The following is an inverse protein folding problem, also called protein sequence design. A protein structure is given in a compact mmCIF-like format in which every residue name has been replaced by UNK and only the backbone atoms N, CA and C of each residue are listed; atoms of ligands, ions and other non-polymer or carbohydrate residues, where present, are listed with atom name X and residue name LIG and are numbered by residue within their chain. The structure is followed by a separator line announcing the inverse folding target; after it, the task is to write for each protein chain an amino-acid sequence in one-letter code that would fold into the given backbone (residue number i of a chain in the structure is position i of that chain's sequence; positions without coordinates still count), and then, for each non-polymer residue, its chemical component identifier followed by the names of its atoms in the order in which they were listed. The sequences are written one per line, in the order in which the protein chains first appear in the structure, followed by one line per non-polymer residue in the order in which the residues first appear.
data_IF_825306525959
#
_entry.id   IF_825306525959
#
_cell.length_a   1.000
_cell.length_b   1.000
_cell.length_c   1.000
_cell.angle_alpha   90.00
_cell.angle_beta   90.00
_cell.angle_gamma   90.00
#
_symmetry.space_group_name_H-M   'P 1'
#
loop_
_entity.id
_entity.type
_entity.pdbx_description
1 polymer ?
#
# COMPACT_ATOMS: atom_id res chain seq x y z
N UNK A 1 -9.76 -13.11 -22.45
CA UNK A 1 -10.09 -12.94 -20.57
C UNK A 1 -9.00 -12.45 -20.29
N UNK A 2 -8.80 -11.03 -19.78
CA UNK A 2 -7.66 -9.70 -19.47
C UNK A 2 -7.69 -10.47 -18.03
N UNK A 3 -6.85 -10.99 -18.42
CA UNK A 3 -5.65 -11.68 -17.56
C UNK A 3 -5.05 -10.50 -16.74
N UNK A 4 -5.33 -10.06 -15.48
CA UNK A 4 -5.33 -9.52 -14.12
C UNK A 4 -3.25 -8.97 -14.49
N UNK A 5 -2.89 -8.16 -14.55
CA UNK A 5 -1.46 -8.03 -15.19
C UNK A 5 -0.62 -8.17 -13.92
N UNK A 6 0.48 -9.29 -13.61
CA UNK A 6 1.04 -9.21 -12.11
C UNK A 6 1.69 -8.52 -11.19
N UNK A 7 1.72 -6.93 -11.79
CA UNK A 7 1.94 -5.65 -11.32
C UNK A 7 0.47 -5.47 -10.35
N UNK A 8 -0.66 -5.85 -11.45
CA UNK A 8 -1.79 -5.27 -10.21
C UNK A 8 -2.50 -6.31 -9.32
N UNK A 9 -2.32 -7.37 -9.43
CA UNK A 9 -1.96 -8.65 -8.67
C UNK A 9 -1.21 -8.36 -7.20
N UNK A 10 0.35 -8.14 -7.47
CA UNK A 10 0.93 -7.41 -6.44
C UNK A 10 1.02 -6.27 -5.53
N UNK A 11 -0.04 -5.56 -6.89
CA UNK A 11 -0.27 -4.31 -6.08
C UNK A 11 -1.72 -4.36 -4.79
N UNK A 12 -2.46 -5.06 -5.51
CA UNK A 12 -3.78 -5.88 -4.79
C UNK A 12 -3.24 -6.47 -3.45
N UNK A 13 -2.03 -7.00 -3.40
CA UNK A 13 -1.71 -8.03 -2.15
C UNK A 13 -0.86 -7.15 -1.32
N UNK A 14 -0.52 -6.49 -1.77
CA UNK A 14 0.62 -5.39 -1.14
C UNK A 14 -0.77 -4.68 0.04
N UNK A 15 -1.43 -3.91 -1.06
CA UNK A 15 -2.23 -3.44 -0.57
C UNK A 15 -3.05 -3.82 0.29
N UNK A 16 -3.84 -5.28 0.46
CA UNK A 16 -4.37 -5.88 1.29
C UNK A 16 -3.77 -6.64 2.62
N UNK A 17 -2.39 -6.88 2.86
CA UNK A 17 -1.13 -6.95 3.32
C UNK A 17 -1.62 -5.99 4.02
N UNK A 18 -0.89 -4.97 3.69
CA UNK A 18 -0.56 -3.30 4.68
C UNK A 18 -1.79 -2.98 4.98
N UNK A 19 -3.13 -3.19 4.93
CA UNK A 19 -4.55 -2.27 5.19
C UNK A 19 -4.97 -3.04 6.55
N UNK A 20 -4.30 -4.58 6.12
CA UNK A 20 -4.81 -5.68 7.20
C UNK A 20 -4.19 -5.20 8.51
N UNK A 21 -2.92 -5.48 8.32
CA UNK A 21 -1.94 -5.60 9.20
C UNK A 21 -1.85 -3.79 10.07
N UNK A 22 -1.91 -2.79 9.22
CA UNK A 22 -2.30 -1.65 9.59
C UNK A 22 -3.95 -1.76 10.46
N UNK A 23 -4.94 -2.16 10.27
CA UNK A 23 -5.91 -1.89 10.87
C UNK A 23 -5.84 -3.08 12.19
N UNK A 24 -5.33 -4.04 12.28
CA UNK A 24 -4.57 -5.12 13.66
C UNK A 24 -3.86 -4.37 14.15
N UNK A 25 -2.88 -3.39 14.22
CA UNK A 25 -1.88 -2.75 14.65
C UNK A 25 -2.57 -1.51 15.34
N UNK A 26 -3.56 -0.62 14.52
CA UNK A 26 -3.99 0.80 14.62
C UNK A 26 -5.64 1.01 14.96
N UNK A 27 -5.91 -0.04 14.37
CA UNK A 27 -7.58 -0.01 14.03
C UNK A 27 -8.26 -0.07 15.53
N UNK A 28 -9.35 0.72 15.39
CA UNK A 28 -10.28 0.91 17.08
C UNK A 28 -11.44 0.47 16.61
N UNK A 29 -12.27 0.32 15.68
CA UNK A 29 -13.30 0.15 14.46
C UNK A 29 -13.38 -0.66 13.37
N UNK A 30 -14.04 -1.87 13.10
CA UNK A 30 -14.82 -2.48 11.74
C UNK A 30 -14.82 -2.04 10.62
N UNK A 31 -15.43 0.02 10.86
CA UNK A 31 -15.48 0.45 10.08
C UNK A 31 -13.98 1.57 9.19
N UNK A 32 -13.16 1.13 10.09
CA UNK A 32 -12.20 1.85 9.63
C UNK A 32 -11.29 0.92 8.30
N UNK A 33 -11.72 0.06 8.00
CA UNK A 33 -10.55 -1.37 7.32
C UNK A 33 -11.52 -0.78 6.07
N UNK A 34 -12.32 -0.46 5.43
CA UNK A 34 -12.34 0.18 3.68
C UNK A 34 -11.23 1.55 4.00
N UNK A 35 -11.39 2.41 4.74
CA UNK A 35 -10.44 3.65 5.17
C UNK A 35 -8.97 3.50 4.68
N UNK A 36 -8.80 2.14 5.97
CA UNK A 36 -6.92 1.79 5.62
C UNK A 36 -6.80 0.63 4.30
N UNK A 37 -7.51 0.33 3.54
CA UNK A 37 -7.53 -0.67 2.69
C UNK A 37 -7.52 0.34 1.43
N UNK A 38 -7.70 1.85 1.13
CA UNK A 38 -8.31 3.02 0.35
C UNK A 38 -6.89 3.65 0.63
N UNK A 39 -6.29 3.75 1.58
CA UNK A 39 -5.31 4.34 2.20
C UNK A 39 -3.83 3.77 1.47
N UNK A 40 -4.04 2.58 2.33
CA UNK A 40 -2.75 1.81 1.64
C UNK A 40 -2.86 1.74 0.02
N UNK A 41 -3.79 1.25 -0.74
CA UNK A 41 -3.51 1.74 -1.87
C UNK A 41 -3.19 2.75 -2.66
N UNK A 42 -3.94 3.77 -1.89
CA UNK A 42 -2.92 5.40 -2.65
C UNK A 42 -1.65 5.30 -2.65
N UNK A 43 -1.08 4.73 -1.34
CA UNK A 43 0.60 4.89 -1.03
C UNK A 43 1.09 4.03 -2.15
N UNK A 44 0.48 2.39 -1.97
CA UNK A 44 1.31 1.77 -2.82
C UNK A 44 1.10 2.39 -4.57
N UNK A 45 0.03 2.60 -5.12
CA UNK A 45 0.09 3.33 -6.35
C UNK A 45 0.75 4.23 -6.58
N UNK A 46 0.64 5.16 -5.43
CA UNK A 46 1.56 7.32 -5.70
C UNK A 46 2.61 6.42 -5.99
N UNK A 47 3.56 5.45 -4.90
CA UNK A 47 4.63 5.36 -5.70
C UNK A 47 5.30 4.49 -6.66
N UNK A 48 4.61 3.67 -7.00
CA UNK A 48 4.59 2.76 -8.15
C UNK A 48 4.25 4.07 -9.63
N UNK A 49 3.42 4.53 -9.55
CA UNK A 49 3.12 5.70 -10.64
C UNK A 49 3.93 6.75 -11.09
N UNK A 50 4.85 7.65 -9.56
CA UNK A 50 5.77 8.12 -9.62
C UNK A 50 7.13 7.61 -9.92
N UNK A 51 7.41 6.68 -10.06
CA UNK A 51 8.69 5.69 -10.66
C UNK A 51 9.62 6.59 -9.55
N UNK A 52 9.33 6.48 -8.34
CA UNK A 52 9.74 6.91 -7.45
C UNK A 52 10.72 5.74 -6.53
N UNK A 53 12.24 5.72 -7.05
CA UNK A 53 13.16 4.96 -6.21
C UNK A 53 14.10 5.44 -5.70
N UNK A 54 13.81 4.55 -4.62
CA UNK A 54 15.56 5.21 -3.55
C UNK A 54 16.57 4.71 -4.36
N UNK A 55 17.61 5.51 -4.38
CA UNK A 55 19.07 4.86 -5.30
C UNK A 55 19.79 3.68 -4.37
N UNK A 56 18.95 3.22 -3.69
CA UNK A 56 19.39 1.23 -3.48
C UNK A 56 18.75 0.22 -4.69
N UNK A 57 20.22 -0.32 -5.58
CA UNK A 57 19.95 -1.44 -5.96
C UNK A 57 18.99 -2.76 -6.01
N UNK A 58 17.73 -1.70 -5.40
CA UNK A 58 16.50 -3.51 -5.12
C UNK A 58 15.99 -3.86 -6.31
N UNK A 59 15.72 -5.25 -6.37
CA UNK A 59 14.61 -5.89 -6.69
C UNK A 59 13.33 -5.18 -6.85
N UNK A 60 12.48 -5.14 -8.32
CA UNK A 60 11.38 -4.65 -8.39
C UNK A 60 10.75 -5.18 -9.08
N UNK A 61 10.01 -6.54 -8.43
CA UNK A 61 9.21 -7.95 -9.34
C UNK A 61 8.26 -7.08 -10.02
N UNK A 62 7.33 -7.49 -11.23
CA UNK A 62 6.99 -6.91 -11.84
C UNK A 62 6.93 -5.58 -12.38
N UNK A 63 8.39 -5.30 -11.89
CA UNK A 63 7.95 -3.51 -12.22
C UNK A 63 7.83 -2.80 -11.22
N UNK A 64 6.97 -3.41 -9.75
CA UNK A 64 6.76 -2.80 -8.85
C UNK A 64 7.71 -2.42 -8.12
N UNK A 65 7.80 -0.73 -7.31
CA UNK A 65 9.01 -0.83 -6.29
C UNK A 65 8.19 -1.27 -5.32
N UNK A 66 8.61 -2.43 -4.17
CA UNK A 66 7.70 -2.60 -3.21
C UNK A 66 8.36 -2.10 -1.91
N UNK A 67 9.69 -1.96 -1.74
CA UNK A 67 9.97 -1.06 -0.80
C UNK A 67 8.92 0.66 -0.50
N UNK A 68 8.89 1.04 -1.83
CA UNK A 68 8.98 2.52 -1.65
C UNK A 68 7.43 2.59 -1.58
N UNK A 69 6.60 1.61 -2.23
CA UNK A 69 5.06 1.20 -2.14
C UNK A 69 4.79 0.92 -0.87
N UNK A 70 5.80 -0.13 -0.33
CA UNK A 70 5.38 -0.28 1.42
C UNK A 70 5.44 0.82 2.48
N UNK A 71 6.53 1.57 1.93
CA UNK A 71 6.88 2.50 2.49
C UNK A 71 5.74 4.00 2.85
N UNK A 72 5.60 4.59 1.40
CA UNK A 72 4.21 5.09 1.21
C UNK A 72 3.27 5.00 1.91
N UNK A 73 2.86 3.76 1.76
CA UNK A 73 1.59 3.12 2.06
C UNK A 73 1.70 3.08 3.80
N UNK A 74 2.39 2.67 4.79
CA UNK A 74 2.26 2.58 5.82
C UNK A 74 2.69 4.25 6.58
N UNK A 75 3.36 5.28 6.08
CA UNK A 75 3.42 6.70 6.13
C UNK A 75 1.48 6.95 5.68
N UNK A 76 1.46 6.82 5.10
CA UNK A 76 -0.13 7.35 4.71
C UNK A 76 -0.87 6.69 6.06
N UNK A 77 -1.02 5.48 6.04
CA UNK A 77 -1.81 4.68 6.94
C UNK A 77 -1.56 5.09 8.68
N UNK A 78 -0.50 5.39 8.55
CA UNK A 78 -0.11 5.88 10.08
C UNK A 78 -0.50 7.27 10.08
N UNK A 79 -0.87 8.19 9.67
CA UNK A 79 -1.23 9.43 9.23
C UNK A 79 -2.86 9.49 9.80
N UNK A 80 -3.58 8.41 8.97
CA UNK A 80 -4.46 8.29 8.57
C UNK A 80 -5.20 7.97 10.03
N UNK A 81 -4.67 7.12 10.46
CA UNK A 81 -4.38 6.40 11.96
C UNK A 81 -4.81 7.18 12.91
N UNK A 82 -4.10 8.28 12.62
CA UNK A 82 -4.08 9.87 13.82
C UNK A 82 -5.17 10.71 13.81
N UNK A 83 -5.57 10.59 12.55
CA UNK A 83 -7.25 11.27 12.11
C UNK A 83 -8.32 10.57 12.41
N UNK A 84 -8.60 11.24 13.81
CA UNK A 84 -9.90 10.81 14.50
C UNK A 84 -11.41 10.22 13.79
N UNK A 85 -10.74 9.96 12.62
CA UNK A 85 -12.01 9.29 11.83
C UNK A 85 -13.05 8.37 12.19
#
# INVERSE_FOLDING_TARGET
MSALSPAALLLLLLTTTHAALAHFLLGRSWRQIPIFWVTAAAGCLIATLIGWRFPLDLPAPAGVPMLEASLLAWILLIVVSRLRL
#
